data_IF_145923542301
#
_entry.id   IF_145923542301
#
_cell.length_a   1.000
_cell.length_b   1.000
_cell.length_c   1.000
_cell.angle_alpha   90.00
_cell.angle_beta   90.00
_cell.angle_gamma   90.00
#
_symmetry.space_group_name_H-M   'P 1'
#
loop_
_entity.id
_entity.type
_entity.pdbx_description
1 polymer ?
#
# COMPACT_ATOMS: atom_id res chain seq x y z
N UNK A 1 -6.02 -28.00 -15.12
CA UNK A 1 -4.38 -28.18 -14.69
C UNK A 1 -4.33 -27.04 -14.63
N UNK A 2 -4.78 -25.95 -15.07
CA UNK A 2 -4.16 -24.39 -15.51
C UNK A 2 -5.18 -23.73 -14.35
N UNK A 3 -6.55 -24.47 -13.61
CA UNK A 3 -6.92 -23.11 -12.42
C UNK A 3 -6.67 -22.86 -11.22
N UNK A 4 -5.90 -23.90 -10.61
CA UNK A 4 -5.11 -24.09 -9.34
C UNK A 4 -4.10 -23.62 -9.45
N UNK A 5 -3.27 -23.79 -10.20
CA UNK A 5 -2.01 -22.48 -10.48
C UNK A 5 -2.38 -20.88 -10.87
N UNK A 6 -3.06 -21.04 -11.69
CA UNK A 6 -3.75 -19.62 -12.04
C UNK A 6 -4.16 -18.88 -10.66
N UNK A 7 -4.84 -19.50 -9.66
CA UNK A 7 -5.90 -19.80 -8.46
C UNK A 7 -4.55 -19.02 -7.52
N UNK A 8 -3.70 -19.83 -7.77
CA UNK A 8 -2.42 -19.75 -6.55
C UNK A 8 -2.04 -18.69 -6.49
N UNK A 9 -1.31 -18.20 -7.99
CA UNK A 9 -0.89 -17.14 -8.63
C UNK A 9 -1.63 -15.78 -8.19
N UNK A 10 -2.42 -15.60 -8.73
CA UNK A 10 -3.79 -14.74 -8.24
C UNK A 10 -3.66 -14.28 -6.65
N UNK A 11 -3.92 -14.93 -6.01
CA UNK A 11 -4.10 -15.13 -4.30
C UNK A 11 -3.44 -14.51 -3.62
N UNK A 12 -1.61 -15.16 -3.98
CA UNK A 12 -0.37 -14.73 -3.54
C UNK A 12 -0.06 -13.25 -4.02
N UNK A 13 -0.63 -12.73 -5.30
CA UNK A 13 -0.12 -11.75 -5.75
C UNK A 13 -0.77 -10.95 -5.32
N UNK A 14 -2.31 -11.17 -4.88
CA UNK A 14 -3.28 -10.25 -4.07
C UNK A 14 -2.42 -9.56 -2.69
N UNK A 15 -2.03 -10.63 -2.05
CA UNK A 15 -1.56 -10.66 -1.07
C UNK A 15 -0.17 -9.72 -1.04
N UNK A 16 0.85 -9.79 -2.04
CA UNK A 16 1.90 -8.98 -2.59
C UNK A 16 1.04 -7.57 -2.22
N UNK A 17 0.27 -7.27 -2.77
CA UNK A 17 -0.49 -6.16 -3.52
C UNK A 17 -0.94 -5.16 -2.44
N UNK A 18 -1.88 -5.86 -1.46
CA UNK A 18 -1.74 -5.94 -0.07
C UNK A 18 -1.08 -5.06 0.63
N UNK A 19 0.14 -5.76 1.02
CA UNK A 19 1.22 -5.47 1.40
C UNK A 19 1.88 -4.37 0.92
N UNK A 20 2.20 -4.16 -0.32
CA UNK A 20 2.50 -2.93 -0.92
C UNK A 20 1.24 -1.68 -0.54
N UNK A 21 0.45 -1.49 -0.56
CA UNK A 21 -0.86 -0.88 -0.53
C UNK A 21 -0.63 -0.73 1.25
N UNK A 22 0.14 -1.70 2.26
CA UNK A 22 -0.60 -1.08 3.54
C UNK A 22 1.22 -0.28 4.08
N UNK A 23 2.26 -0.87 3.38
CA UNK A 23 3.43 -0.08 3.14
C UNK A 23 3.75 0.95 2.89
N UNK A 24 2.90 1.88 1.84
CA UNK A 24 2.49 2.97 1.50
C UNK A 24 1.99 4.01 2.11
N UNK A 25 0.86 3.42 3.01
CA UNK A 25 0.12 4.02 4.22
C UNK A 25 1.32 4.29 5.31
N UNK A 26 1.55 3.55 5.35
CA UNK A 26 2.91 3.78 6.56
C UNK A 26 4.09 4.59 6.12
N UNK A 27 4.37 5.01 4.90
CA UNK A 27 5.05 6.09 4.59
C UNK A 27 5.23 7.49 4.77
N UNK A 28 3.81 7.63 5.41
CA UNK A 28 3.31 8.84 6.10
C UNK A 28 4.16 9.94 6.90
N UNK A 29 5.47 9.54 7.25
CA UNK A 29 6.53 10.06 7.59
C UNK A 29 7.11 11.48 6.69
N UNK A 30 6.75 10.72 5.32
CA UNK A 30 7.73 11.67 4.15
C UNK A 30 6.48 12.72 3.68
N UNK A 31 6.83 14.12 3.68
CA UNK A 31 5.23 14.57 2.23
C UNK A 31 5.31 13.53 1.31
N UNK A 32 4.11 13.35 1.19
CA UNK A 32 3.53 12.02 -0.26
C UNK A 32 1.97 12.32 -0.38
N UNK A 33 1.55 12.82 -1.56
CA UNK A 33 0.16 12.95 -2.20
C UNK A 33 -0.65 12.60 -1.48
N UNK A 34 -0.10 11.00 -1.02
CA UNK A 34 -1.19 10.30 -0.31
C UNK A 34 -1.96 10.60 0.76
N UNK A 35 -1.02 11.56 1.55
CA UNK A 35 -1.61 12.66 2.26
C UNK A 35 -2.98 12.82 2.91
N UNK A 36 -3.42 13.34 1.02
CA UNK A 36 -4.45 14.06 0.75
C UNK A 36 -5.74 12.84 0.51
N UNK A 37 -5.58 12.13 0.03
CA UNK A 37 -6.13 10.75 -0.41
C UNK A 37 -7.39 10.67 0.55
N UNK A 38 -8.59 10.81 -0.12
CA UNK A 38 -9.83 10.77 0.62
C UNK A 38 -10.46 12.04 1.03
N UNK A 39 -9.62 13.49 1.12
CA UNK A 39 -9.78 14.52 1.36
C UNK A 39 -10.74 15.39 0.08
N UNK A 40 -12.10 14.95 0.31
CA UNK A 40 -12.76 16.24 -0.35
C UNK A 40 -13.26 17.84 -0.03
N UNK A 41 -13.01 18.66 -0.97
CA UNK A 41 -13.10 19.98 -1.09
C UNK A 41 -15.01 20.04 -1.22
N UNK A 42 -15.48 21.52 -0.87
CA UNK A 42 -16.75 21.81 -1.26
C UNK A 42 -16.69 22.47 -2.45
N UNK A 43 -17.03 22.22 -3.53
CA UNK A 43 -16.72 22.63 -5.11
C UNK A 43 -18.07 23.30 -5.52
N UNK A 44 -18.45 24.86 -5.21
CA UNK A 44 -19.90 25.14 -5.36
C UNK A 44 -21.05 24.04 -5.43
N UNK A 45 -20.71 23.93 -4.03
CA UNK A 45 -21.75 22.49 -3.46
C UNK A 45 -22.04 21.28 -3.55
N UNK A 46 -20.90 20.45 -4.30
CA UNK A 46 -20.71 19.44 -4.89
C UNK A 46 -19.21 18.94 -3.81
N UNK A 47 -18.73 17.82 -3.13
CA UNK A 47 -18.25 17.42 -2.87
C UNK A 47 -16.68 16.33 -4.07
N UNK A 48 -15.91 17.30 -3.99
CA UNK A 48 -14.72 16.86 -5.20
C UNK A 48 -13.29 16.56 -4.32
N UNK A 49 -13.00 15.63 -4.85
CA UNK A 49 -11.80 15.28 -4.16
C UNK A 49 -10.80 16.56 -5.06
N UNK A 50 -9.53 16.30 -3.91
CA UNK A 50 -9.03 17.84 -4.14
C UNK A 50 -7.64 17.26 -4.80
N UNK A 51 -7.46 16.24 -5.57
CA UNK A 51 -6.71 15.99 -6.48
C UNK A 51 -7.18 16.64 -7.86
N UNK A 52 -8.64 16.60 -8.11
CA UNK A 52 -9.47 17.40 -9.07
C UNK A 52 -9.02 18.63 -9.37
N UNK A 53 -8.96 19.64 -8.33
CA UNK A 53 -8.96 20.97 -8.26
C UNK A 53 -7.77 21.35 -7.92
N UNK A 54 -6.90 20.89 -7.70
CA UNK A 54 -5.55 21.29 -7.18
C UNK A 54 -4.09 20.30 -7.84
N UNK A 55 -3.16 21.15 -8.56
CA UNK A 55 -1.95 20.50 -8.72
C UNK A 55 -1.43 20.45 -7.11
N UNK A 56 -0.84 18.92 -6.83
CA UNK A 56 -0.26 18.76 -5.57
C UNK A 56 1.24 18.53 -6.31
N UNK A 57 2.35 19.00 -5.25
CA UNK A 57 3.81 18.77 -5.52
C UNK A 57 4.57 18.23 -4.23
N UNK A 58 5.40 17.86 -4.03
CA UNK A 58 6.22 17.53 -2.69
C UNK A 58 7.87 18.27 -3.02
N UNK A 59 8.02 19.20 -3.14
CA UNK A 59 9.39 19.74 -3.65
C UNK A 59 10.06 19.42 -2.47
N UNK A 60 10.14 19.02 -1.28
CA UNK A 60 11.20 18.70 -0.58
C UNK A 60 10.97 17.38 0.45
N UNK A 61 11.42 16.68 1.00
CA UNK A 61 11.39 15.64 1.60
C UNK A 61 9.85 15.48 2.61
N UNK A 62 9.66 17.14 2.95
CA UNK A 62 8.91 17.28 4.59
C UNK A 62 7.44 18.41 4.40
N UNK A 63 7.98 18.88 2.71
CA UNK A 63 7.46 20.26 2.43
C UNK A 63 6.14 19.33 0.79
N UNK A 64 4.67 20.01 1.55
CA UNK A 64 3.59 19.56 0.38
C UNK A 64 3.27 20.77 0.05
N UNK A 65 3.26 20.78 -1.21
CA UNK A 65 2.76 22.16 -2.02
C UNK A 65 1.42 21.68 -2.48
N UNK A 66 -0.05 22.39 -2.38
CA UNK A 66 -1.18 22.35 -3.18
C UNK A 66 -0.87 23.46 -3.96
N UNK A 67 -1.58 23.34 -5.06
CA UNK A 67 -1.41 24.96 -5.97
C UNK A 67 -2.97 24.53 -6.70
N UNK A 68 -4.09 25.22 -5.99
CA UNK A 68 -5.36 25.36 -6.76
C UNK A 68 -5.27 25.97 -8.06
N UNK A 69 -6.62 24.94 -9.12
CA UNK A 69 -6.41 25.75 -10.31
C UNK A 69 -7.30 26.85 -10.78
N UNK A 70 -8.11 27.28 -9.26
CA UNK A 70 -8.86 28.38 -9.01
C UNK A 70 -8.42 28.75 -8.09
N UNK A 71 -8.42 30.13 -7.52
CA UNK A 71 -7.67 30.98 -6.54
C UNK A 71 -8.62 30.99 -5.92
N UNK A 72 -9.82 30.69 -6.14
CA UNK A 72 -11.40 31.59 -5.13
C UNK A 72 -11.28 30.41 -4.17
N UNK A 73 -10.80 28.99 -4.46
CA UNK A 73 -10.91 27.46 -4.03
C UNK A 73 -9.90 27.90 -3.14
N UNK A 74 -8.70 28.36 -3.03
CA UNK A 74 -7.81 28.30 -1.64
C UNK A 74 -8.61 28.18 -0.54
N UNK A 75 -9.42 28.86 0.09
CA UNK A 75 -9.99 29.00 1.47
C UNK A 75 -10.64 28.22 1.41
N UNK A 76 -11.08 27.33 0.76
CA UNK A 76 -12.39 26.01 0.60
C UNK A 76 -11.58 24.56 0.87
N UNK A 77 -9.94 24.95 0.04
CA UNK A 77 -9.25 23.68 0.14
C UNK A 77 -8.57 23.49 1.34
N UNK A 78 -8.22 24.81 2.09
CA UNK A 78 -7.76 24.94 3.24
C UNK A 78 -8.29 23.95 4.20
N UNK A 79 -9.40 24.84 3.88
CA UNK A 79 -10.89 24.15 5.32
C UNK A 79 -10.81 22.97 4.80
N UNK A 80 -11.02 22.46 3.99
CA UNK A 80 -11.00 20.98 4.30
C UNK A 80 -9.94 19.98 4.14
N UNK A 81 -9.14 20.54 4.21
CA UNK A 81 -7.42 19.66 4.62
C UNK A 81 -7.54 19.85 6.57
N UNK A 82 -7.86 20.87 6.82
CA UNK A 82 -8.28 20.98 8.10
C UNK A 82 -8.94 20.34 8.92
N UNK A 83 -10.13 20.41 8.42
CA UNK A 83 -11.10 19.27 8.57
C UNK A 83 -10.96 18.17 8.37
N UNK A 84 -9.98 17.49 7.36
CA UNK A 84 -9.83 16.19 7.46
C UNK A 84 -8.82 15.29 8.57
N UNK A 85 -8.40 16.50 9.61
CA UNK A 85 -7.35 16.19 10.94
C UNK A 85 -6.81 14.99 10.64
N UNK A 86 -5.52 15.71 9.44
CA UNK A 86 -4.17 14.71 8.83
C UNK A 86 -3.25 14.68 10.28
N UNK A 87 -3.41 15.33 10.96
CA UNK A 87 -2.01 15.82 12.28
C UNK A 87 -1.17 16.95 11.65
N UNK A 88 -1.58 18.10 10.20
CA UNK A 88 -1.03 18.66 9.87
C UNK A 88 -1.13 19.98 9.55
N UNK A 89 -0.63 21.11 10.15
CA UNK A 89 -1.13 22.67 9.76
C UNK A 89 -0.35 23.03 8.47
N UNK A 90 -1.73 23.23 7.89
CA UNK A 90 -2.02 23.98 6.34
C UNK A 90 -1.52 25.27 6.78
N UNK A 91 -1.00 25.98 5.50
CA UNK A 91 -0.23 27.59 5.54
C UNK A 91 -0.96 28.13 4.39
N UNK A 92 -1.47 29.11 4.06
CA UNK A 92 -2.06 29.66 2.84
C UNK A 92 -1.16 30.96 2.61
N UNK A 93 -0.86 31.50 1.66
CA UNK A 93 -0.26 32.46 1.34
C UNK A 93 -1.35 33.39 0.04
N UNK A 94 -2.70 32.56 0.34
CA UNK A 94 -3.33 33.19 -0.64
C UNK A 94 -3.27 32.73 -2.13
N UNK A 95 -2.79 32.17 -2.58
CA UNK A 95 -1.94 31.55 -4.12
C UNK A 95 -1.81 29.89 -3.86
N UNK A 96 -1.19 29.56 -3.05
CA UNK A 96 -0.64 27.87 -2.76
C UNK A 96 -1.17 27.73 -1.37
N UNK A 97 -0.94 26.14 -0.82
CA UNK A 97 -1.03 25.59 0.48
C UNK A 97 -0.20 25.55 1.00
N UNK A 98 0.66 25.00 1.77
CA UNK A 98 1.73 25.03 2.09
C UNK A 98 1.63 23.78 3.43
N UNK A 99 2.24 22.72 3.37
CA UNK A 99 1.67 21.78 4.76
C UNK A 99 3.39 21.44 4.95
N UNK A 100 3.51 21.46 6.48
CA UNK A 100 4.99 20.81 6.34
C UNK A 100 4.42 19.70 7.83
N UNK A 101 4.79 18.78 6.83
CA UNK A 101 4.81 17.73 7.81
C UNK A 101 6.11 17.54 9.04
N UNK A 102 5.63 17.10 10.07
CA UNK A 102 7.03 16.68 10.99
C UNK A 102 7.83 16.06 10.98
N UNK A 103 9.31 16.08 11.43
CA UNK A 103 10.42 15.69 11.02
C UNK A 103 10.27 14.02 12.23
N UNK A 104 10.43 12.88 11.80
CA UNK A 104 10.19 12.16 12.48
C UNK A 104 11.12 11.53 13.46
N UNK A 105 10.30 11.44 15.12
CA UNK A 105 11.05 11.50 15.86
C UNK A 105 11.95 10.11 15.90
N UNK A 106 13.10 9.82 16.62
CA UNK A 106 13.97 8.37 16.85
C UNK A 106 12.57 7.20 16.85
N UNK A 107 11.69 7.62 18.24
CA UNK A 107 10.83 6.88 18.60
C UNK A 107 9.78 6.29 17.68
N UNK A 108 9.36 7.03 16.91
CA UNK A 108 8.40 6.97 16.16
C UNK A 108 9.19 6.43 14.63
N UNK A 109 10.29 6.33 14.54
CA UNK A 109 11.16 5.46 13.41
C UNK A 109 11.13 4.15 13.96
N UNK A 110 11.13 3.94 15.43
CA UNK A 110 11.81 2.36 15.76
C UNK A 110 10.17 1.74 15.20
N UNK A 111 8.69 2.16 16.32
CA UNK A 111 7.90 1.74 15.84
C UNK A 111 7.07 1.54 15.22
N UNK A 112 7.56 2.83 13.50
CA UNK A 112 7.31 2.07 11.78
C UNK A 112 8.13 0.91 11.41
N UNK A 113 9.13 0.83 11.73
CA UNK A 113 10.22 -0.32 11.76
C UNK A 113 9.74 -1.65 11.89
N UNK A 114 9.20 -1.65 13.11
CA UNK A 114 8.40 -2.62 14.39
C UNK A 114 7.26 -3.18 13.02
N UNK A 115 6.52 -1.83 12.81
CA UNK A 115 4.68 -2.32 12.48
C UNK A 115 5.63 -2.81 10.65
N UNK A 116 6.33 -2.20 9.98
CA UNK A 116 6.83 -2.88 8.53
C UNK A 116 7.16 -4.06 8.62
N UNK A 117 7.92 -4.38 9.97
CA UNK A 117 7.99 -5.90 10.01
C UNK A 117 7.48 -6.73 10.06
N UNK A 118 6.35 -6.50 11.38
CA UNK A 118 4.71 -7.36 11.34
C UNK A 118 4.09 -7.45 10.46
N UNK A 119 4.04 -6.61 9.40
CA UNK A 119 3.45 -6.20 8.18
C UNK A 119 3.98 -7.47 7.12
N UNK A 120 5.60 -7.52 7.00
CA UNK A 120 6.42 -8.34 6.00
C UNK A 120 5.94 -10.08 6.43
N UNK A 121 5.89 -10.09 8.22
CA UNK A 121 5.73 -11.62 8.43
C UNK A 121 3.95 -11.67 8.45
N UNK A 122 3.39 -11.30 7.92
CA UNK A 122 1.84 -11.76 8.16
C UNK A 122 1.65 -11.61 6.67
N UNK A 123 2.08 -10.75 5.62
CA UNK A 123 2.04 -11.03 4.53
C UNK A 123 2.86 -12.54 3.73
N UNK A 124 3.75 -13.21 4.71
CA UNK A 124 4.80 -14.53 4.44
C UNK A 124 3.73 -15.79 4.68
N UNK A 125 2.84 -15.34 6.00
CA UNK A 125 1.99 -16.02 6.71
C UNK A 125 0.83 -16.13 5.65
N UNK A 126 0.38 -15.08 5.08
CA UNK A 126 -0.84 -15.37 3.99
C UNK A 126 -0.34 -15.83 2.67
N UNK A 127 0.78 -16.07 2.14
CA UNK A 127 1.40 -17.01 1.12
C UNK A 127 1.70 -18.03 1.60
N UNK A 128 1.92 -18.82 2.58
CA UNK A 128 1.93 -19.97 3.47
C UNK A 128 0.56 -20.56 3.37
N UNK A 129 0.03 -19.67 3.62
CA UNK A 129 -1.49 -20.26 4.14
C UNK A 129 -2.12 -20.80 2.48
N UNK A 130 -1.99 -19.79 1.53
CA UNK A 130 -2.30 -20.00 0.72
C UNK A 130 -1.45 -21.65 -0.68
N UNK A 131 -0.29 -21.52 -0.02
CA UNK A 131 0.61 -22.57 -0.72
C UNK A 131 -0.23 -24.08 -0.08
N UNK A 132 -0.68 -23.73 1.61
CA UNK A 132 -1.34 -25.19 1.88
C UNK A 132 -2.97 -25.50 1.60
N UNK A 133 -3.72 -24.17 1.52
CA UNK A 133 -4.65 -24.13 0.66
C UNK A 133 -4.69 -25.31 -0.91
N UNK A 134 -3.77 -24.17 -1.67
CA UNK A 134 -3.41 -25.05 -2.63
C UNK A 134 -2.96 -26.36 -2.72
N UNK A 135 -2.21 -27.01 -2.19
CA UNK A 135 -1.72 -28.16 -2.06
C UNK A 135 -2.54 -28.98 -1.56
N UNK A 136 -3.50 -28.78 -0.42
CA UNK A 136 -4.75 -29.52 0.05
C UNK A 136 -5.73 -29.74 -1.15
N UNK A 137 -6.16 -28.71 -1.97
CA UNK A 137 -7.17 -29.53 -3.12
C UNK A 137 -6.18 -30.08 -4.20
N UNK A 138 -5.01 -29.76 -4.55
CA UNK A 138 -4.03 -30.93 -5.22
C UNK A 138 -4.61 -32.14 -4.72
N UNK A 139 -3.92 -32.43 -3.70
CA UNK A 139 -3.98 -33.50 -2.69
C UNK A 139 -5.89 -34.49 -2.81
N UNK A 140 -6.83 -33.25 -3.33
CA UNK A 140 -8.34 -34.17 -3.00
C UNK A 140 -8.37 -34.42 -4.48
N UNK A 141 -7.93 -33.53 -5.51
CA UNK A 141 -7.91 -33.69 -6.98
C UNK A 141 -7.65 -35.26 -7.39
N UNK A 142 -6.56 -35.18 -6.60
CA UNK A 142 -6.13 -36.86 -6.65
C UNK A 142 -6.51 -37.74 -6.82
N UNK A 143 -7.25 -37.75 -5.21
CA UNK A 143 -8.06 -38.64 -4.56
C UNK A 143 -9.03 -39.10 -5.12
N UNK A 144 -9.67 -37.80 -5.85
CA UNK A 144 -11.04 -37.92 -6.81
C UNK A 144 -10.57 -38.59 -8.06
N UNK A 145 -9.55 -38.67 -8.32
CA UNK A 145 -9.11 -39.02 -9.73
C UNK A 145 -8.86 -38.11 -10.90
N UNK A 146 -9.67 -37.14 -10.45
CA UNK A 146 -9.33 -35.81 -11.41
C UNK A 146 -7.78 -35.81 -12.63
N UNK A 147 -6.73 -35.66 -11.23
CA UNK A 147 -5.65 -35.46 -11.85
C UNK A 147 -4.57 -37.08 -11.27
N UNK A 148 -3.69 -37.16 -12.16
CA UNK A 148 -2.92 -38.02 -11.81
C UNK A 148 -1.73 -37.89 -10.56
N UNK A 149 -0.93 -39.21 -10.23
CA UNK A 149 0.25 -38.51 -9.01
C UNK A 149 1.13 -37.98 -9.42
N UNK A 150 1.78 -38.51 -11.03
CA UNK A 150 2.76 -37.47 -11.59
C UNK A 150 2.47 -35.70 -11.60
N UNK A 151 1.13 -36.02 -11.64
CA UNK A 151 0.43 -34.70 -11.90
C UNK A 151 0.13 -33.71 -10.90
N UNK A 152 0.11 -34.22 -9.73
CA UNK A 152 0.04 -34.48 -8.29
C UNK A 152 1.53 -33.52 -7.85
N UNK A 153 2.38 -34.10 -8.31
CA UNK A 153 4.05 -34.10 -8.06
C UNK A 153 4.15 -32.82 -8.85
N UNK A 154 3.88 -32.48 -10.09
CA UNK A 154 4.29 -31.35 -10.49
C UNK A 154 3.71 -30.57 -10.60
N UNK A 155 2.60 -30.20 -9.95
CA UNK A 155 1.64 -28.87 -9.62
C UNK A 155 2.14 -28.45 -8.04
N UNK A 156 2.53 -29.66 -7.36
CA UNK A 156 2.96 -29.35 -6.21
C UNK A 156 4.29 -27.95 -6.05
N UNK A 157 4.93 -28.83 -6.89
CA UNK A 157 6.19 -28.27 -7.53
C UNK A 157 6.41 -26.68 -7.92
N UNK A 158 5.06 -26.44 -8.83
CA UNK A 158 4.52 -25.50 -9.19
C UNK A 158 4.37 -24.69 -8.29
N UNK A 159 3.47 -24.75 -7.31
CA UNK A 159 2.82 -24.21 -6.29
C UNK A 159 4.00 -23.69 -5.58
N UNK A 160 5.17 -24.68 -4.88
CA UNK A 160 6.42 -24.02 -4.46
C UNK A 160 7.07 -23.30 -4.92
N UNK A 161 7.71 -23.75 -6.25
CA UNK A 161 8.02 -22.01 -7.02
C UNK A 161 7.41 -20.83 -7.15
N UNK A 162 5.82 -21.07 -7.17
CA UNK A 162 5.46 -19.89 -7.08
C UNK A 162 5.31 -19.23 -5.19
N UNK A 163 5.35 -20.27 -4.23
CA UNK A 163 5.52 -20.14 -3.23
C UNK A 163 6.88 -18.89 -2.78
N UNK A 164 7.78 -19.80 -3.13
CA UNK A 164 9.25 -19.17 -3.05
C UNK A 164 9.50 -17.81 -3.47
N UNK A 165 9.05 -17.65 -4.57
CA UNK A 165 9.36 -16.25 -6.06
C UNK A 165 8.58 -15.11 -4.87
N UNK A 166 7.08 -15.80 -4.28
CA UNK A 166 6.35 -14.81 -3.54
C UNK A 166 6.91 -14.32 -2.48
N UNK A 167 7.46 -15.05 -1.45
CA UNK A 167 8.21 -14.97 -0.26
C UNK A 167 9.10 -13.93 -0.88
N UNK A 168 10.01 -14.72 -1.43
CA UNK A 168 11.65 -13.04 -1.95
C UNK A 168 10.75 -11.97 -2.80
N UNK A 169 10.09 -11.90 -3.29
CA UNK A 169 9.26 -10.78 -3.48
C UNK A 169 8.77 -9.55 -2.56
N UNK A 170 8.05 -10.41 -1.38
CA UNK A 170 7.73 -9.74 0.06
C UNK A 170 9.12 -9.28 0.96
N UNK A 171 10.30 -9.90 0.91
CA UNK A 171 11.52 -10.03 1.46
C UNK A 171 11.73 -8.67 1.16
N UNK A 172 12.16 -8.29 -0.54
CA UNK A 172 12.50 -7.32 -1.08
C UNK A 172 11.81 -6.02 -0.57
N UNK A 173 10.46 -5.80 -1.11
CA UNK A 173 9.64 -5.20 -0.42
C UNK A 173 9.82 -4.66 1.36
N UNK A 174 10.14 -5.14 1.70
CA UNK A 174 10.62 -5.30 3.38
C UNK A 174 11.64 -4.77 3.33
N UNK A 175 12.94 -4.91 2.75
CA UNK A 175 14.32 -4.86 3.31
C UNK A 175 14.65 -3.48 2.52
N UNK A 176 13.45 -2.62 1.55
CA UNK A 176 14.29 -1.96 0.96
C UNK A 176 13.36 -0.70 1.88
N UNK A 177 12.03 -0.80 2.31
CA UNK A 177 11.91 0.14 3.25
C UNK A 177 12.41 0.37 4.41
N UNK A 178 12.96 0.14 5.05
CA UNK A 178 13.99 0.23 6.55
C UNK A 178 14.92 1.50 5.99
N UNK A 179 15.61 1.45 4.64
CA UNK A 179 16.31 2.23 4.46
C UNK A 179 15.96 3.15 4.07
N UNK A 180 14.64 3.54 3.91
CA UNK A 180 13.66 5.35 3.74
C UNK A 180 13.57 5.61 4.95
N UNK A 181 13.71 5.12 5.92
CA UNK A 181 13.30 5.54 7.10
C UNK A 181 14.32 5.93 8.24
N UNK A 182 16.04 5.60 7.99
CA UNK A 182 17.56 5.45 8.17
C UNK A 182 17.86 6.45 7.81
#
# INVERSE_FOLDING_TARGET
MSDIINDTKTKMRKSIDSLSRELANISAGRANSNLLNGVTVDYYGAPTPIQQLASISVPEARLLVISPYDKSSVANVEKAINAANLGVNPSSDGEVIRISVPALTEERRKELVKEVKKIGEDSKVAVRNVRRDSNDELKKQEKNGDITEDDLRTQTNEVQKITDDSINAVSYTHLTLPTIYS
#
